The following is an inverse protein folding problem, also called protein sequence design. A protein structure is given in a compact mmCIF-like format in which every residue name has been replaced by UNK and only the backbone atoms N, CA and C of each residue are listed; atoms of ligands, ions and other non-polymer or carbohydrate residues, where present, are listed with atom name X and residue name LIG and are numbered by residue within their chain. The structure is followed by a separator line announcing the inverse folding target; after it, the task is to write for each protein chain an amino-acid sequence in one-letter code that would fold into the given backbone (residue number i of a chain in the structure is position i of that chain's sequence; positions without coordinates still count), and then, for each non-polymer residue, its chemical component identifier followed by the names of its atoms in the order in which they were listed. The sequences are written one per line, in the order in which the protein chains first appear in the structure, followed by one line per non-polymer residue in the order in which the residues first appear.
data_IF_527231143621
#
_entry.id   IF_527231143621
#
_cell.length_a   1.000
_cell.length_b   1.000
_cell.length_c   1.000
_cell.angle_alpha   90.00
_cell.angle_beta   90.00
_cell.angle_gamma   90.00
#
_symmetry.space_group_name_H-M   'P 1'
#
loop_
_entity.id
_entity.type
_entity.pdbx_description
1 polymer ?
#
# COMPACT_ATOMS: atom_id res chain seq x y z
N UNK A 1 4.73 -9.92 -15.80
CA UNK A 1 3.75 -9.54 -14.49
C UNK A 1 4.66 -8.20 -14.76
N UNK A 2 3.39 -6.96 -14.42
CA UNK A 2 3.27 -5.78 -14.33
C UNK A 2 3.39 -5.33 -12.81
N UNK A 3 3.99 -5.14 -12.14
CA UNK A 3 4.21 -4.12 -10.66
C UNK A 3 3.56 -3.13 -10.32
N UNK A 4 2.67 -2.77 -9.88
CA UNK A 4 1.87 -1.19 -9.46
C UNK A 4 2.94 -1.28 -8.18
N UNK A 5 3.54 0.07 -8.09
CA UNK A 5 3.62 0.77 -7.00
C UNK A 5 3.65 2.11 -6.22
N UNK A 6 3.47 2.30 -5.24
CA UNK A 6 3.24 3.97 -5.04
C UNK A 6 5.05 4.87 -5.28
N UNK A 7 5.10 6.15 -5.50
CA UNK A 7 6.11 6.43 -4.79
C UNK A 7 7.26 6.72 -4.24
N UNK A 8 6.80 6.11 -3.04
CA UNK A 8 7.77 5.77 -2.58
C UNK A 8 8.76 4.62 -2.57
N UNK A 9 8.52 3.80 -3.92
CA UNK A 9 9.29 2.81 -4.35
C UNK A 9 9.81 3.51 -5.94
N UNK A 10 10.51 4.70 -5.94
CA UNK A 10 11.47 5.20 -6.80
C UNK A 10 12.64 4.36 -7.04
N UNK A 11 12.90 3.95 -8.06
CA UNK A 11 14.03 3.40 -9.05
C UNK A 11 13.70 1.72 -8.95
N UNK A 12 12.35 1.12 -8.68
CA UNK A 12 12.22 0.03 -8.43
C UNK A 12 12.18 -0.71 -10.15
N UNK A 13 12.11 0.13 -11.07
CA UNK A 13 11.60 0.35 -12.37
C UNK A 13 13.25 -0.10 -12.73
N UNK A 14 14.22 0.51 -12.15
CA UNK A 14 16.08 -0.15 -12.78
C UNK A 14 16.15 -1.77 -12.22
N UNK A 15 15.05 -2.31 -10.97
CA UNK A 15 15.22 -3.93 -11.15
C UNK A 15 14.09 -4.25 -11.65
N UNK A 16 13.13 -3.99 -11.74
CA UNK A 16 12.16 -4.59 -12.57
C UNK A 16 11.21 -3.66 -13.86
N UNK A 17 11.72 -4.53 -15.51
CA UNK A 17 11.58 -3.65 -16.38
C UNK A 17 9.89 -3.49 -16.53
N UNK A 18 8.91 -3.60 -16.09
CA UNK A 18 7.25 -3.78 -16.41
C UNK A 18 6.92 -3.02 -14.82
N UNK A 19 7.36 -1.94 -14.36
CA UNK A 19 6.48 -1.32 -13.29
C UNK A 19 6.12 -0.03 -13.42
N UNK A 20 5.11 0.02 -12.84
CA UNK A 20 3.65 0.99 -12.98
C UNK A 20 3.94 2.07 -11.41
N UNK A 21 4.53 3.62 -11.87
CA UNK A 21 4.31 4.36 -10.59
C UNK A 21 3.83 5.82 -11.00
N UNK A 22 3.12 6.17 -10.18
CA UNK A 22 2.67 7.79 -10.26
C UNK A 22 3.77 8.61 -10.83
N UNK A 23 3.21 9.65 -12.11
CA UNK A 23 4.65 10.65 -12.48
C UNK A 23 4.39 11.71 -11.48
N UNK A 24 5.52 11.99 -10.68
CA UNK A 24 5.72 13.18 -10.46
C UNK A 24 6.26 14.08 -10.88
N UNK A 25 5.45 15.77 -10.39
CA UNK A 25 5.04 16.38 -11.29
C UNK A 25 6.95 17.23 -10.67
N UNK A 26 7.49 18.51 -11.20
CA UNK A 26 8.39 19.22 -10.71
C UNK A 26 8.06 20.84 -11.11
N UNK A 27 8.72 21.26 -10.24
CA UNK A 27 8.24 22.85 -10.59
C UNK A 27 9.27 23.21 -12.06
N UNK A 28 9.97 22.62 -12.82
CA UNK A 28 9.80 22.75 -14.59
C UNK A 28 9.34 21.64 -15.03
N UNK A 29 8.63 20.55 -14.57
CA UNK A 29 8.25 19.83 -15.51
C UNK A 29 6.94 19.53 -14.77
N UNK A 30 5.45 20.37 -15.33
CA UNK A 30 4.28 20.09 -14.62
C UNK A 30 3.78 18.78 -15.61
N UNK A 31 2.84 18.12 -15.15
CA UNK A 31 1.66 16.92 -15.23
C UNK A 31 0.79 17.13 -16.55
N UNK A 32 1.20 16.47 -17.72
CA UNK A 32 0.14 16.67 -18.65
C UNK A 32 -1.36 15.97 -18.44
N UNK A 33 -2.27 16.38 -18.98
CA UNK A 33 -3.50 15.80 -18.80
C UNK A 33 -3.92 14.06 -18.52
N UNK A 34 -3.01 13.85 -19.57
CA UNK A 34 -2.94 12.45 -19.63
C UNK A 34 -2.09 11.60 -18.18
N UNK A 35 -0.67 12.34 -17.93
CA UNK A 35 -0.32 11.97 -16.66
C UNK A 35 -0.90 11.93 -15.29
N UNK A 36 -1.80 13.26 -15.14
CA UNK A 36 -3.13 13.61 -14.28
C UNK A 36 -4.08 12.49 -14.33
N UNK A 37 -4.53 11.83 -15.62
CA UNK A 37 -5.67 10.54 -15.52
C UNK A 37 -4.93 9.67 -14.81
N UNK A 38 -3.49 9.12 -15.45
CA UNK A 38 -3.21 7.64 -15.36
C UNK A 38 -2.87 7.80 -14.15
N UNK A 39 -2.31 8.97 -13.12
CA UNK A 39 -2.19 9.15 -11.43
C UNK A 39 -3.41 9.00 -10.96
N UNK A 40 -4.43 9.37 -11.12
CA UNK A 40 -5.61 9.35 -10.52
C UNK A 40 -6.07 7.96 -10.70
N UNK A 41 -6.20 7.30 -12.06
CA UNK A 41 -6.47 5.31 -11.75
C UNK A 41 -4.85 4.87 -10.81
N UNK A 42 -3.92 5.04 -10.74
CA UNK A 42 -2.95 4.74 -10.03
C UNK A 42 -3.79 5.38 -8.26
N UNK A 43 -4.04 6.30 -8.11
CA UNK A 43 -4.06 6.47 -6.71
C UNK A 43 -5.67 5.62 -6.46
N UNK A 44 -6.66 5.59 -6.96
CA UNK A 44 -7.88 4.83 -6.74
C UNK A 44 -7.68 3.64 -6.29
N UNK A 45 -6.50 2.62 -7.02
CA UNK A 45 -6.57 1.73 -6.60
C UNK A 45 -5.23 1.53 -5.24
N UNK A 46 -4.37 2.50 -5.14
CA UNK A 46 -3.49 2.98 -3.34
C UNK A 46 -4.88 3.14 -2.84
N UNK A 47 -5.93 4.01 -3.13
CA UNK A 47 -7.34 4.22 -1.77
C UNK A 47 -7.42 2.87 -0.67
N UNK A 48 -7.87 2.27 -1.90
CA UNK A 48 -8.33 0.29 -1.07
C UNK A 48 -7.20 -0.08 -0.19
N UNK A 49 -6.08 -0.52 -0.84
CA UNK A 49 -4.81 -0.43 -0.29
C UNK A 49 -4.90 0.01 0.82
N UNK A 50 -4.77 1.47 1.14
CA UNK A 50 -4.50 2.31 2.54
C UNK A 50 -5.22 1.65 3.34
N UNK A 51 -6.65 2.07 2.76
CA UNK A 51 -8.01 1.55 3.87
C UNK A 51 -7.51 0.49 4.28
N UNK A 52 -7.40 -0.81 3.80
CA UNK A 52 -7.17 -2.18 4.45
C UNK A 52 -5.74 -2.09 5.66
N UNK A 53 -5.08 -0.93 4.99
CA UNK A 53 -3.41 -1.23 5.55
C UNK A 53 -4.10 -0.63 7.05
N UNK A 54 -4.89 0.73 6.95
CA UNK A 54 -5.22 1.45 8.14
C UNK A 54 -6.15 0.57 8.90
N UNK A 55 -7.20 -0.18 8.28
CA UNK A 55 -7.85 -0.86 8.99
C UNK A 55 -7.04 -2.13 9.96
N UNK A 56 -6.38 -3.11 9.31
CA UNK A 56 -5.29 -3.36 10.49
C UNK A 56 -4.47 -2.96 11.57
N UNK A 57 -3.95 -1.73 11.32
CA UNK A 57 -2.77 -0.85 12.09
C UNK A 57 -4.27 -0.31 13.26
N UNK A 58 -5.30 -0.07 12.94
CA UNK A 58 -6.69 0.11 14.38
C UNK A 58 -6.53 -0.97 15.47
N UNK A 59 -6.08 -2.61 15.08
CA UNK A 59 -6.08 -3.59 16.00
C UNK A 59 -4.66 -3.75 16.39
N UNK A 60 -3.60 -2.40 16.47
CA UNK A 60 -2.62 -2.82 17.11
C UNK A 60 -1.21 -3.13 16.86
N UNK A 61 -1.57 -3.99 15.25
CA UNK A 61 -0.37 -4.87 14.73
C UNK A 61 0.67 -4.42 14.58
N UNK A 62 0.76 -2.90 13.94
CA UNK A 62 1.72 -2.67 13.45
C UNK A 62 2.26 -0.67 14.04
N UNK A 63 1.55 -0.41 14.62
CA UNK A 63 1.19 0.58 15.56
C UNK A 63 1.97 0.69 16.74
N UNK A 64 1.99 -0.74 17.50
CA UNK A 64 2.11 -0.89 19.40
C UNK A 64 3.73 -1.61 18.96
N UNK A 65 4.21 -1.85 20.34
CA UNK A 65 5.00 -2.44 20.15
C UNK A 65 4.88 -4.12 20.76
N UNK A 66 5.34 -5.15 19.81
CA UNK A 66 4.97 -6.08 19.91
C UNK A 66 6.29 -7.14 21.68
N UNK A 67 5.56 -7.21 22.92
CA UNK A 67 7.02 -7.84 23.71
C UNK A 67 7.25 -9.21 23.39
N UNK A 68 5.78 -10.06 22.91
CA UNK A 68 6.08 -11.49 23.02
C UNK A 68 7.51 -12.02 21.53
N UNK A 69 8.04 -12.62 22.41
CA UNK A 69 9.34 -12.51 21.73
C UNK A 69 8.98 -14.79 21.54
N UNK A 70 8.03 -15.11 20.87
CA UNK A 70 7.42 -16.38 20.67
C UNK A 70 7.95 -16.06 19.18
N UNK A 71 8.53 -17.30 18.45
CA UNK A 71 8.70 -17.37 16.84
C UNK A 71 7.78 -17.10 15.85
N UNK A 72 7.77 -16.24 15.14
CA UNK A 72 6.47 -15.96 14.14
C UNK A 72 5.36 -15.11 14.92
N UNK A 73 5.49 -14.85 16.15
CA UNK A 73 4.01 -14.59 16.53
C UNK A 73 3.61 -12.53 15.97
N UNK A 74 4.64 -12.12 15.66
CA UNK A 74 4.74 -10.73 14.42
C UNK A 74 4.10 -11.42 13.07
N UNK A 75 4.14 -12.11 12.41
CA UNK A 75 3.60 -12.77 11.47
C UNK A 75 2.53 -13.34 11.38
N UNK A 76 1.90 -13.53 12.81
CA UNK A 76 0.81 -14.42 12.78
C UNK A 76 -0.40 -13.65 13.56
N UNK A 77 0.30 -12.30 14.33
CA UNK A 77 -0.74 -11.35 14.65
C UNK A 77 -1.12 -10.33 13.16
N UNK A 78 -0.02 -10.08 12.72
CA UNK A 78 -0.63 -9.37 11.60
C UNK A 78 -1.46 -10.10 10.22
N UNK A 79 -1.25 -11.48 10.43
CA UNK A 79 -2.48 -12.22 9.92
C UNK A 79 -3.84 -12.38 10.37
N UNK A 80 -3.81 -12.25 11.36
CA UNK A 80 -4.87 -12.28 12.89
C UNK A 80 -5.69 -10.75 12.11
N UNK A 81 -4.97 -9.78 12.15
CA UNK A 81 -5.49 -8.78 12.23
C UNK A 81 -6.24 -8.50 11.07
N UNK A 82 -5.27 -8.89 9.84
CA UNK A 82 -5.92 -9.18 8.09
C UNK A 82 -7.27 -9.94 8.16
N UNK A 83 -7.51 -11.01 9.22
CA UNK A 83 -8.97 -12.12 9.09
C UNK A 83 -9.67 -11.09 9.70
N UNK A 84 -9.13 -10.56 10.79
CA UNK A 84 -10.68 -9.70 11.46
C UNK A 84 -10.69 -8.45 10.88
N UNK A 85 -10.13 -8.16 10.22
CA UNK A 85 -10.59 -6.61 9.21
C UNK A 85 -10.87 -7.31 8.46
N UNK A 86 -10.80 -8.18 7.38
CA UNK A 86 -11.82 -8.40 6.46
C UNK A 86 -13.40 -9.17 6.70
N UNK A 87 -13.14 -10.09 7.73
CA UNK A 87 -14.16 -9.84 8.69
C UNK A 87 -15.23 -9.09 9.11
N UNK A 88 -14.36 -7.82 9.74
CA UNK A 88 -15.48 -6.81 9.74
C UNK A 88 -16.52 -6.11 8.55
N UNK A 89 -15.03 -6.23 7.23
CA UNK A 89 -15.85 -5.52 6.11
C UNK A 89 -16.96 -6.21 5.39
N UNK A 90 -17.34 -7.53 6.01
CA UNK A 90 -18.37 -8.62 5.48
C UNK A 90 -19.61 -8.40 6.18
N UNK A 91 -19.49 -7.63 7.07
CA UNK A 91 -20.67 -7.30 7.86
C UNK A 91 -21.49 -6.58 7.55
N UNK A 92 -21.28 -5.26 6.96
CA UNK A 92 -21.90 -4.62 6.11
C UNK A 92 -22.54 -5.10 4.85
#
# INVERSE_FOLDING_TARGET
MTVWADTGFQGINKQHPNTLLPKKATRKTPLSPEQKKENKLISGIRITVEHAIAGIKRLGCMTQSLRNRRPFIDDTFILLSAVLWNFHLRRD
#
